data_IF_879494684012
#
_entry.id   IF_879494684012
#
_cell.length_a   1.000
_cell.length_b   1.000
_cell.length_c   1.000
_cell.angle_alpha   90.00
_cell.angle_beta   90.00
_cell.angle_gamma   90.00
#
_symmetry.space_group_name_H-M   'P 1'
#
loop_
_entity.id
_entity.type
_entity.pdbx_description
1 polymer ?
#
# COMPACT_ATOMS: atom_id res chain seq x y z
N UNK A 1 4.55 -0.76 -5.61
CA UNK A 1 3.53 -1.61 -4.92
C UNK A 1 3.67 -3.11 -5.68
N UNK A 2 3.94 -3.06 -7.34
CA UNK A 2 4.09 -4.19 -7.81
C UNK A 2 5.76 -5.00 -7.32
N UNK A 3 6.39 -4.49 -7.21
CA UNK A 3 7.70 -5.12 -6.58
C UNK A 3 7.65 -5.57 -5.39
N UNK A 4 6.45 -5.65 -5.04
CA UNK A 4 6.57 -5.89 -3.64
C UNK A 4 4.83 -6.67 -3.52
N UNK A 5 4.04 -7.28 -4.56
CA UNK A 5 2.65 -7.68 -4.59
C UNK A 5 2.48 -8.95 -3.76
N UNK A 6 2.95 -9.76 -3.77
CA UNK A 6 2.98 -11.20 -3.31
C UNK A 6 3.20 -10.84 -1.54
N UNK A 7 3.76 -10.01 -0.99
CA UNK A 7 3.97 -9.58 0.58
C UNK A 7 2.76 -8.73 0.95
N UNK A 8 1.81 -8.33 0.15
CA UNK A 8 1.00 -7.16 1.01
C UNK A 8 -0.12 -7.71 1.50
N UNK A 9 -0.75 -8.73 1.43
CA UNK A 9 -1.89 -9.35 2.18
C UNK A 9 -0.81 -10.66 2.54
N UNK A 10 -1.50 -10.81 4.65
CA UNK A 10 -1.44 -11.95 4.90
C UNK A 10 -2.35 -12.76 5.04
N UNK A 11 -2.29 -14.35 5.38
CA UNK A 11 -3.95 -14.82 5.15
C UNK A 11 -3.62 -15.86 6.51
N UNK A 12 -4.07 -15.26 7.74
CA UNK A 12 -3.77 -16.49 8.77
C UNK A 12 -4.98 -17.55 8.72
N UNK A 13 -4.57 -18.94 8.87
CA UNK A 13 -4.85 -19.96 8.78
C UNK A 13 -6.50 -19.67 9.54
N UNK A 14 -6.55 -19.16 10.86
CA UNK A 14 -7.22 -19.30 11.84
C UNK A 14 -8.21 -18.02 11.52
N UNK A 15 -7.85 -17.41 10.49
CA UNK A 15 -8.65 -15.67 10.55
C UNK A 15 -8.88 -15.43 9.25
N UNK A 16 -9.16 -16.77 8.30
CA UNK A 16 -9.27 -16.66 6.86
C UNK A 16 -10.49 -16.02 6.71
N UNK A 17 -11.73 -15.65 6.99
CA UNK A 17 -12.81 -15.11 6.87
C UNK A 17 -12.48 -13.37 6.72
N UNK A 18 -11.86 -13.22 8.22
CA UNK A 18 -12.18 -11.91 8.17
C UNK A 18 -10.76 -11.50 7.54
N UNK A 19 -9.39 -11.79 7.08
CA UNK A 19 -8.95 -11.77 5.88
C UNK A 19 -9.47 -11.28 4.78
N UNK A 20 -10.15 -12.66 3.98
CA UNK A 20 -10.52 -12.25 3.05
C UNK A 20 -11.78 -11.18 2.71
N UNK A 21 -12.27 -10.97 3.64
CA UNK A 21 -13.11 -9.62 4.19
C UNK A 21 -12.65 -8.46 4.33
N UNK A 22 -11.66 -8.16 4.72
CA UNK A 22 -10.72 -7.12 4.56
C UNK A 22 -10.15 -6.48 3.20
N UNK A 23 -9.63 -7.96 2.87
CA UNK A 23 -9.37 -7.45 1.52
C UNK A 23 -10.21 -6.97 0.53
N UNK A 24 -11.52 -7.19 0.54
CA UNK A 24 -12.40 -7.27 -0.44
C UNK A 24 -12.87 -6.00 -0.09
N UNK A 25 -12.73 -5.51 0.74
CA UNK A 25 -13.25 -3.84 1.52
C UNK A 25 -11.81 -2.86 0.55
N UNK A 26 -11.02 -3.53 -0.02
CA UNK A 26 -9.73 -2.73 -0.60
C UNK A 26 -10.19 -2.72 -2.20
N UNK A 27 -11.05 -4.02 -2.45
CA UNK A 27 -11.24 -3.98 -4.14
C UNK A 27 -12.09 -3.04 -4.57
N UNK A 28 -10.99 -2.60 -5.92
CA UNK A 28 -11.55 -1.65 -6.90
C UNK A 28 -11.90 -2.34 -8.32
N UNK A 29 -13.34 -1.95 -8.68
CA UNK A 29 -13.40 -2.16 -10.57
C UNK A 29 -11.89 -1.65 -11.33
N UNK A 30 -11.50 -2.42 -11.78
CA UNK A 30 -10.17 -2.12 -12.80
C UNK A 30 -9.12 -3.02 -12.38
N UNK A 31 -8.94 -3.71 -11.32
CA UNK A 31 -7.88 -4.80 -11.45
C UNK A 31 -6.86 -5.10 -9.53
N UNK A 32 -5.99 -5.60 -10.22
CA UNK A 32 -5.01 -5.89 -8.76
C UNK A 32 -4.53 -4.40 -8.38
N UNK A 33 -3.91 -3.56 -9.55
CA UNK A 33 -2.84 -3.08 -9.32
C UNK A 33 -3.43 -2.19 -8.76
N UNK A 34 -4.87 -1.63 -9.36
CA UNK A 34 -5.69 -0.60 -8.41
C UNK A 34 -6.32 -0.66 -6.75
N UNK A 35 -6.37 -1.81 -6.78
CA UNK A 35 -6.78 -2.70 -5.59
C UNK A 35 -5.32 -2.27 -4.86
N UNK A 36 -3.87 -2.57 -4.73
CA UNK A 36 -2.80 -2.22 -4.15
C UNK A 36 -2.60 -0.77 -3.93
N UNK A 37 -2.79 -0.08 -5.05
CA UNK A 37 -2.78 1.61 -4.96
C UNK A 37 -3.91 1.91 -3.90
N UNK A 38 -5.04 1.69 -4.01
CA UNK A 38 -6.00 1.89 -3.10
C UNK A 38 -5.65 1.65 -1.64
N UNK A 39 -4.82 0.62 -1.09
CA UNK A 39 -4.13 -0.41 -0.35
C UNK A 39 -3.50 1.17 0.19
N UNK A 40 -2.33 1.24 -0.69
CA UNK A 40 -1.43 2.26 0.12
C UNK A 40 -1.37 3.96 -0.18
N UNK A 41 -2.67 4.44 -0.72
CA UNK A 41 -3.28 5.98 -0.78
C UNK A 41 -3.71 5.51 0.93
N UNK A 42 -4.63 4.91 1.66
CA UNK A 42 -5.66 4.39 3.00
C UNK A 42 -4.46 4.75 3.87
N UNK A 43 -3.24 3.83 3.35
CA UNK A 43 -2.11 3.40 4.18
C UNK A 43 -1.51 5.33 4.22
N UNK A 44 -1.15 5.71 3.13
CA UNK A 44 -0.65 7.19 3.49
C UNK A 44 -1.50 7.95 4.03
N UNK A 45 -2.91 8.29 3.97
CA UNK A 45 -3.32 8.90 4.65
C UNK A 45 -3.86 8.63 6.59
N UNK A 46 -2.82 8.23 6.62
CA UNK A 46 -2.33 7.76 7.82
C UNK A 46 -1.78 8.39 8.61
N UNK A 47 -0.90 9.56 7.54
CA UNK A 47 -0.10 10.59 8.38
C UNK A 47 1.06 10.02 8.51
N UNK A 48 1.24 8.48 8.10
CA UNK A 48 2.93 7.91 8.24
C UNK A 48 2.91 7.80 9.99
N UNK A 49 2.06 8.25 10.99
CA UNK A 49 2.53 7.57 12.31
C UNK A 49 2.60 6.24 12.36
N UNK A 50 3.57 6.02 13.13
CA UNK A 50 4.24 4.43 13.31
C UNK A 50 3.60 3.84 13.88
N UNK A 51 2.71 4.59 15.18
CA UNK A 51 1.80 3.76 15.64
C UNK A 51 0.36 3.64 15.14
N UNK A 52 -0.39 4.61 14.34
CA UNK A 52 -1.55 4.49 13.51
C UNK A 52 -1.38 3.95 12.28
N UNK A 53 -0.20 3.85 11.70
CA UNK A 53 0.06 2.75 10.35
C UNK A 53 -0.10 1.43 10.69
N UNK A 54 0.89 1.25 11.73
CA UNK A 54 1.00 -0.47 12.67
C UNK A 54 -0.23 -0.47 12.56
N UNK A 55 -0.51 0.05 13.64
CA UNK A 55 -2.58 -0.97 13.83
C UNK A 55 -3.36 -0.67 12.75
N UNK A 56 -3.31 -0.02 12.03
CA UNK A 56 -4.14 0.08 10.41
C UNK A 56 -3.54 -1.00 9.68
N UNK A 57 -2.95 -1.76 9.73
CA UNK A 57 -1.68 -2.27 8.77
C UNK A 57 -2.32 -3.86 9.31
N UNK A 58 -2.49 -3.81 10.27
CA UNK A 58 -2.71 -4.71 11.43
C UNK A 58 -4.07 -5.35 11.20
N UNK A 59 -5.09 -4.42 11.26
CA UNK A 59 -6.61 -4.61 11.17
C UNK A 59 -7.00 -4.85 9.63
N UNK A 60 -6.23 -4.40 8.59
CA UNK A 60 -6.31 -4.92 7.59
C UNK A 60 -5.79 -5.75 7.13
N UNK A 61 -5.24 -6.80 7.83
CA UNK A 61 -4.28 -8.17 7.45
C UNK A 61 -2.86 -7.68 6.08
N UNK A 62 -2.59 -6.38 6.43
CA UNK A 62 -1.88 -6.02 5.72
C UNK A 62 -0.43 -6.01 6.19
N UNK A 63 0.73 -6.30 5.76
CA UNK A 63 2.20 -6.19 6.39
C UNK A 63 2.50 -4.95 6.10
N UNK A 64 3.05 -4.17 7.19
CA UNK A 64 3.50 -3.15 7.65
C UNK A 64 5.02 -2.64 6.66
N UNK A 65 5.80 -3.67 6.94
CA UNK A 65 7.42 -3.54 6.31
C UNK A 65 7.23 -3.77 4.53
N UNK A 66 5.94 -4.43 3.80
CA UNK A 66 5.98 -4.38 2.49
C UNK A 66 5.57 -2.64 2.44
N UNK A 67 4.63 -1.96 3.08
CA UNK A 67 4.05 -0.73 2.79
C UNK A 67 5.11 0.24 2.96
N UNK A 68 6.12 -0.04 4.20
CA UNK A 68 7.50 1.12 4.33
C UNK A 68 8.52 1.12 3.25
N UNK A 69 8.60 -0.06 2.83
CA UNK A 69 9.48 -0.67 1.37
C UNK A 69 8.83 0.29 0.06
N UNK A 70 7.24 -0.16 0.13
CA UNK A 70 7.06 0.60 -1.31
C UNK A 70 6.87 2.18 -1.39
N UNK A 71 7.19 2.76 0.04
CA UNK A 71 7.15 3.90 0.46
C UNK A 71 8.56 4.51 -0.06
N UNK A 72 9.96 3.71 0.53
CA UNK A 72 11.00 3.90 0.10
C UNK A 72 11.40 3.83 -1.38
N UNK A 73 10.90 2.65 -1.94
CA UNK A 73 11.08 2.91 -3.59
C UNK A 73 10.23 3.83 -4.29
N UNK A 74 8.87 4.47 -3.94
CA UNK A 74 8.39 5.75 -4.14
C UNK A 74 9.31 7.06 -4.11
N UNK A 75 9.64 7.32 -3.19
CA UNK A 75 10.54 8.49 -2.88
C UNK A 75 11.44 8.07 -3.78
N UNK A 76 12.40 7.03 -3.90
CA UNK A 76 13.91 7.00 -4.78
C UNK A 76 13.39 7.13 -6.14
N UNK A 77 12.15 7.06 -6.65
CA UNK A 77 12.05 7.04 -7.84
C UNK A 77 11.22 8.51 -8.17
N UNK A 78 10.96 9.40 -7.50
CA UNK A 78 10.18 10.51 -7.35
C UNK A 78 11.84 11.47 -7.18
N UNK A 79 13.23 10.41 -6.68
CA UNK A 79 14.40 11.86 -6.87
C UNK A 79 15.10 11.04 -7.84
N UNK A 80 14.84 10.18 -8.65
CA UNK A 80 15.44 10.07 -10.12
C UNK A 80 14.69 10.42 -11.31
N UNK A 81 13.50 10.86 -11.06
CA UNK A 81 12.75 11.72 -11.78
C UNK A 81 13.13 13.52 -11.74
N UNK A 82 13.07 13.73 -10.44
CA UNK A 82 13.78 15.10 -10.53
C UNK A 82 15.48 14.98 -11.16
N UNK A 83 16.24 14.19 -11.01
CA UNK A 83 17.60 14.04 -11.95
C UNK A 83 17.41 14.26 -13.66
N UNK A 84 16.17 13.44 -14.00
CA UNK A 84 15.96 13.63 -15.29
C UNK A 84 14.98 14.45 -15.69
N UNK A 85 14.78 15.63 -14.90
CA UNK A 85 14.04 16.70 -15.26
C UNK A 85 12.55 16.68 -15.47
N UNK A 86 11.97 15.08 -15.39
CA UNK A 86 10.30 15.07 -15.38
C UNK A 86 9.57 15.19 -15.05
N UNK A 87 8.79 16.53 -15.23
CA UNK A 87 7.52 16.81 -14.39
C UNK A 87 6.68 16.10 -13.85
N UNK A 88 6.20 15.99 -12.37
CA UNK A 88 5.25 14.89 -11.87
C UNK A 88 4.47 15.77 -11.85
N UNK A 89 3.64 15.19 -12.80
CA UNK A 89 2.16 15.32 -13.42
C UNK A 89 0.78 14.88 -12.79
N UNK A 90 1.29 13.59 -11.53
CA UNK A 90 0.02 13.06 -10.56
C UNK A 90 0.81 13.08 -9.60
N UNK A 91 -0.29 14.01 -8.80
CA UNK A 91 0.84 14.52 -7.35
C UNK A 91 -0.54 15.03 -6.66
N UNK A 92 -1.91 13.88 -7.09
CA UNK A 92 -3.12 14.39 -6.22
C UNK A 92 -4.17 13.64 -6.31
N UNK A 93 -4.04 12.06 -6.08
CA UNK A 93 -5.46 10.87 -6.30
C UNK A 93 -4.82 10.25 -4.96
#
# INVERSE_FOLDING_TARGET
MLSCNAAVFYRPKAMVIHADAARKGFWVPGGDHLTLLNVYNRWKGTNYSTQWSEFTCMENFVQFRTMKKARDIRDQLEGLLERVEIEQVCGSL
#
